data_IF_199177799751
#
_entry.id   IF_199177799751
#
_cell.length_a   1.000
_cell.length_b   1.000
_cell.length_c   1.000
_cell.angle_alpha   90.00
_cell.angle_beta   90.00
_cell.angle_gamma   90.00
#
_symmetry.space_group_name_H-M   'P 1'
#
loop_
_entity.id
_entity.type
_entity.pdbx_description
1 polymer ?
#
# COMPACT_ATOMS: atom_id res chain seq x y z
N UNK A 1 -8.04 -31.36 -35.71
CA UNK A 1 -7.07 -31.16 -34.78
C UNK A 1 -7.04 -29.88 -33.90
N UNK A 2 -7.79 -28.81 -34.28
CA UNK A 2 -8.50 -27.74 -33.64
C UNK A 2 -8.78 -28.23 -31.58
N UNK A 3 -9.78 -28.63 -32.31
CA UNK A 3 -10.91 -28.99 -30.86
C UNK A 3 -9.81 -30.18 -30.26
N UNK A 4 -9.08 -31.20 -30.85
CA UNK A 4 -8.22 -31.94 -29.70
C UNK A 4 -7.51 -31.89 -28.89
N UNK A 5 -6.93 -30.79 -29.69
CA UNK A 5 -5.74 -29.64 -28.90
C UNK A 5 -6.39 -28.79 -27.69
N UNK A 6 -7.93 -28.10 -27.99
CA UNK A 6 -8.33 -27.62 -26.77
C UNK A 6 -8.99 -28.95 -25.51
N UNK A 7 -9.75 -29.55 -26.25
CA UNK A 7 -9.99 -31.09 -25.40
C UNK A 7 -8.83 -31.25 -24.23
N UNK A 8 -7.51 -31.63 -25.28
CA UNK A 8 -6.10 -31.61 -24.10
C UNK A 8 -5.68 -30.71 -23.14
N UNK A 9 -6.05 -30.01 -23.56
CA UNK A 9 -5.57 -27.91 -22.66
C UNK A 9 -6.36 -27.92 -21.87
N UNK A 10 -7.92 -28.82 -21.75
CA UNK A 10 -9.25 -28.79 -20.52
C UNK A 10 -8.60 -29.65 -20.00
N UNK A 11 -8.68 -30.89 -20.49
CA UNK A 11 -8.10 -32.18 -19.60
C UNK A 11 -6.81 -32.00 -18.84
N UNK A 12 -6.00 -31.36 -19.37
CA UNK A 12 -4.47 -31.08 -18.22
C UNK A 12 -4.94 -29.56 -17.43
N UNK A 13 -5.87 -29.02 -17.50
CA UNK A 13 -5.96 -27.91 -16.61
C UNK A 13 -6.73 -28.74 -15.47
N UNK A 14 -7.76 -29.12 -15.59
CA UNK A 14 -8.96 -30.02 -15.01
C UNK A 14 -7.99 -31.17 -14.05
N UNK A 15 -6.69 -31.86 -14.47
CA UNK A 15 -6.16 -32.85 -13.89
C UNK A 15 -5.28 -32.14 -12.96
N UNK A 16 -4.34 -30.44 -13.09
CA UNK A 16 -3.78 -29.67 -12.44
C UNK A 16 -4.53 -29.31 -11.15
N UNK A 17 -5.90 -28.66 -11.06
CA UNK A 17 -6.82 -28.21 -10.30
C UNK A 17 -7.08 -29.61 -9.88
N UNK A 18 -7.28 -30.66 -9.79
CA UNK A 18 -7.75 -31.96 -9.10
C UNK A 18 -6.50 -31.85 -7.91
N UNK A 19 -4.99 -31.73 -8.80
CA UNK A 19 -3.85 -32.29 -8.26
C UNK A 19 -3.37 -31.27 -6.94
N UNK A 20 -4.22 -29.84 -7.41
CA UNK A 20 -3.81 -28.70 -6.36
C UNK A 20 -4.83 -28.57 -5.25
N UNK A 21 -5.92 -29.48 -5.49
CA UNK A 21 -7.02 -29.56 -4.64
C UNK A 21 -6.98 -30.72 -3.57
N UNK A 22 -6.34 -31.75 -4.31
CA UNK A 22 -6.28 -32.59 -3.23
C UNK A 22 -5.02 -32.47 -2.35
N UNK A 23 -3.86 -31.39 -3.01
CA UNK A 23 -2.94 -30.92 -1.98
C UNK A 23 -3.20 -29.89 -0.59
N UNK A 24 -4.56 -29.03 -1.21
CA UNK A 24 -5.18 -28.52 0.32
C UNK A 24 -5.77 -29.02 0.79
N UNK A 25 -6.67 -30.10 0.27
CA UNK A 25 -7.25 -31.36 1.30
C UNK A 25 -6.32 -31.90 2.44
N UNK A 26 -5.29 -32.37 1.50
CA UNK A 26 -4.21 -33.38 2.42
C UNK A 26 -3.50 -32.07 3.56
N UNK A 27 -3.12 -31.24 3.05
CA UNK A 27 -2.19 -30.10 4.39
C UNK A 27 -3.55 -30.30 5.55
N UNK A 28 -4.79 -30.25 5.53
CA UNK A 28 -5.47 -29.82 6.69
C UNK A 28 -5.56 -31.09 7.21
N UNK A 29 -5.38 -32.21 6.78
CA UNK A 29 -6.01 -33.53 7.32
C UNK A 29 -4.94 -34.78 7.54
N UNK A 30 -4.16 -34.91 6.52
CA UNK A 30 -2.96 -35.64 6.57
C UNK A 30 -1.55 -35.03 6.51
N UNK A 31 -0.58 -34.84 6.80
CA UNK A 31 0.74 -34.45 6.64
C UNK A 31 1.86 -34.99 5.96
N UNK A 32 1.45 -36.83 6.05
CA UNK A 32 2.46 -37.75 5.08
C UNK A 32 1.96 -37.70 3.86
N UNK A 33 0.93 -37.58 3.53
CA UNK A 33 0.36 -37.48 2.04
C UNK A 33 0.08 -36.23 1.57
N UNK A 34 0.08 -35.33 2.18
CA UNK A 34 0.70 -33.56 1.74
C UNK A 34 2.07 -33.64 1.62
N UNK A 35 3.00 -34.29 2.01
CA UNK A 35 4.60 -34.01 2.31
C UNK A 35 5.02 -34.83 0.07
N UNK A 36 4.24 -36.19 0.69
CA UNK A 36 4.33 -37.11 -1.08
C UNK A 36 3.95 -36.40 -2.09
N UNK A 37 2.42 -35.73 -1.64
CA UNK A 37 1.87 -35.02 -3.32
C UNK A 37 3.10 -33.59 -3.39
N UNK A 38 3.64 -32.72 -2.45
CA UNK A 38 4.47 -31.64 -2.57
C UNK A 38 5.95 -32.14 -3.48
N UNK A 39 6.16 -33.63 -2.74
CA UNK A 39 7.45 -33.96 -3.90
C UNK A 39 6.96 -34.88 -5.04
N UNK A 40 6.16 -34.93 -5.31
CA UNK A 40 5.29 -35.29 -7.11
C UNK A 40 5.37 -34.26 -7.64
N UNK A 41 5.09 -33.42 -7.15
CA UNK A 41 5.17 -32.01 -7.92
C UNK A 41 6.89 -31.58 -8.16
N UNK A 42 7.17 -31.59 -7.09
CA UNK A 42 8.86 -31.20 -7.42
C UNK A 42 9.57 -32.06 -7.62
N UNK A 43 9.06 -33.36 -8.23
CA UNK A 43 9.95 -34.36 -9.05
C UNK A 43 9.71 -33.46 -10.15
N UNK A 44 10.71 -33.06 -10.72
CA UNK A 44 10.76 -32.29 -12.51
C UNK A 44 10.96 -33.25 -13.08
N UNK A 45 9.90 -33.07 -13.93
CA UNK A 45 10.15 -33.42 -15.18
C UNK A 45 11.67 -32.09 -15.86
N UNK A 46 13.17 -33.19 -15.90
CA UNK A 46 13.72 -32.73 -16.56
C UNK A 46 13.18 -32.54 -17.75
N UNK A 47 12.63 -31.89 -18.32
CA UNK A 47 12.75 -31.72 -19.82
C UNK A 47 14.15 -30.82 -20.30
N UNK A 48 15.13 -31.78 -20.13
CA UNK A 48 16.20 -31.47 -20.79
C UNK A 48 15.74 -31.89 -22.35
N UNK A 49 15.22 -31.19 -23.35
CA UNK A 49 15.20 -30.82 -24.37
C UNK A 49 16.28 -31.70 -24.86
N UNK A 50 16.66 -33.27 -25.12
CA UNK A 50 17.54 -33.82 -25.56
C UNK A 50 18.46 -33.11 -26.71
N UNK A 51 17.50 -33.08 -27.54
CA UNK A 51 17.58 -32.34 -28.78
C UNK A 51 16.72 -31.07 -29.45
N UNK A 52 17.31 -29.99 -29.74
CA UNK A 52 16.22 -28.89 -29.77
C UNK A 52 16.80 -29.03 -31.33
N UNK A 53 15.24 -28.86 -32.11
CA UNK A 53 15.53 -28.48 -33.58
C UNK A 53 14.73 -26.94 -34.33
N UNK A 54 16.16 -26.44 -34.53
CA UNK A 54 15.76 -24.66 -34.96
C UNK A 54 15.74 -25.09 -36.79
N UNK A 55 15.14 -24.63 -38.00
CA UNK A 55 14.94 -24.96 -39.30
C UNK A 55 15.41 -26.42 -39.08
N UNK A 56 16.64 -26.55 -40.24
CA UNK A 56 16.68 -27.99 -39.99
C UNK A 56 17.84 -28.33 -39.73
N UNK A 57 18.31 -27.56 -38.56
CA UNK A 57 19.64 -28.12 -37.64
C UNK A 57 18.98 -28.04 -36.32
N UNK A 58 19.62 -30.09 -35.98
CA UNK A 58 19.73 -30.37 -34.79
C UNK A 58 20.46 -29.51 -33.68
N UNK A 59 20.52 -29.67 -32.28
CA UNK A 59 21.54 -28.81 -31.60
C UNK A 59 20.85 -29.97 -30.05
N UNK A 60 22.27 -30.68 -29.74
CA UNK A 60 22.10 -31.35 -28.22
C UNK A 60 22.77 -30.66 -26.94
N UNK A 61 22.25 -31.17 -25.87
CA UNK A 61 23.29 -30.89 -24.62
C UNK A 61 23.29 -28.91 -24.30
N UNK A 62 24.74 -29.10 -24.14
CA UNK A 62 25.14 -27.42 -23.94
C UNK A 62 24.20 -26.26 -24.85
N UNK A 63 24.92 -26.58 -26.27
CA UNK A 63 24.18 -25.92 -27.20
C UNK A 63 23.17 -25.50 -28.03
N UNK A 64 22.17 -26.12 -26.86
CA UNK A 64 20.46 -25.71 -27.08
C UNK A 64 20.75 -24.24 -26.63
N UNK A 65 21.10 -24.44 -25.45
CA UNK A 65 20.94 -22.66 -24.88
C UNK A 65 21.05 -21.68 -25.86
N UNK A 66 22.81 -21.60 -26.36
CA UNK A 66 23.20 -20.74 -27.58
C UNK A 66 22.74 -20.88 -28.53
N UNK A 67 21.77 -21.82 -28.85
CA UNK A 67 21.21 -22.21 -30.12
C UNK A 67 19.67 -21.27 -30.06
N UNK A 68 18.81 -20.99 -28.86
CA UNK A 68 18.16 -20.73 -28.60
C UNK A 68 17.84 -19.20 -28.61
N UNK A 69 19.49 -18.58 -27.82
CA UNK A 69 20.20 -17.28 -28.01
C UNK A 69 19.96 -16.85 -29.37
N UNK A 70 20.82 -17.60 -30.29
CA UNK A 70 20.81 -16.68 -31.72
C UNK A 70 19.26 -16.82 -32.40
N UNK A 71 18.77 -18.00 -32.25
CA UNK A 71 17.57 -17.56 -32.83
C UNK A 71 16.42 -16.81 -32.47
N UNK A 72 16.41 -16.43 -31.10
CA UNK A 72 15.56 -15.51 -30.73
C UNK A 72 16.63 -14.15 -30.94
N UNK A 73 17.78 -13.78 -30.75
CA UNK A 73 18.58 -12.66 -31.11
C UNK A 73 18.17 -12.79 -33.05
N UNK A 74 18.35 -13.35 -33.80
CA UNK A 74 17.91 -13.61 -35.18
C UNK A 74 16.06 -12.97 -35.46
N UNK A 75 15.09 -13.36 -34.40
CA UNK A 75 13.86 -12.79 -34.56
C UNK A 75 13.98 -11.85 -34.33
N UNK A 76 14.43 -10.93 -33.25
CA UNK A 76 14.56 -9.60 -32.34
C UNK A 76 15.39 -8.62 -33.62
N UNK A 77 16.09 -9.26 -34.55
CA UNK A 77 17.23 -8.36 -34.76
C UNK A 77 16.07 -7.57 -36.64
N UNK A 78 15.78 -6.37 -36.67
CA UNK A 78 14.98 -6.70 -37.78
C UNK A 78 16.33 -6.71 -39.17
N UNK A 79 15.52 -8.14 -39.79
CA UNK A 79 16.75 -8.03 -41.22
C UNK A 79 16.44 -7.42 -42.33
N UNK A 80 17.22 -6.32 -42.19
CA UNK A 80 16.82 -5.33 -43.15
C UNK A 80 17.54 -5.62 -44.88
N UNK A 81 16.69 -6.70 -45.25
CA UNK A 81 17.10 -7.07 -46.51
C UNK A 81 16.17 -5.56 -47.61
N UNK A 82 16.62 -5.14 -48.58
CA UNK A 82 16.39 -4.13 -49.04
C UNK A 82 15.20 -3.98 -49.84
N UNK A 83 14.37 -4.75 -49.10
CA UNK A 83 12.80 -4.54 -49.70
C UNK A 83 11.99 -3.23 -48.87
N UNK A 84 11.39 -2.69 -49.80
CA UNK A 84 11.46 -1.22 -50.08
C UNK A 84 10.14 -0.87 -48.69
N UNK A 85 9.34 -2.03 -47.91
CA UNK A 85 8.19 -2.11 -46.80
C UNK A 85 9.37 -1.66 -45.68
N UNK A 86 10.48 -2.23 -45.16
CA UNK A 86 11.39 -1.74 -44.23
C UNK A 86 11.96 -0.64 -43.58
N UNK A 87 12.32 -0.20 -45.29
CA UNK A 87 12.57 1.27 -44.98
C UNK A 87 11.81 2.32 -44.95
N UNK A 88 10.52 2.19 -45.64
CA UNK A 88 9.06 3.19 -45.57
C UNK A 88 9.18 3.00 -43.29
N UNK A 89 9.02 1.36 -43.23
CA UNK A 89 8.52 1.70 -41.75
C UNK A 89 9.93 2.15 -40.51
N UNK A 90 10.83 2.05 -41.13
CA UNK A 90 12.17 2.69 -40.07
C UNK A 90 11.97 4.44 -40.48
N UNK A 91 11.60 4.45 -41.81
CA UNK A 91 11.35 6.34 -41.88
C UNK A 91 9.72 6.40 -40.81
N UNK A 92 9.12 5.80 -40.94
CA UNK A 92 7.48 5.98 -40.11
C UNK A 92 8.11 6.25 -38.64
N UNK A 93 8.72 5.01 -38.22
CA UNK A 93 9.51 5.21 -36.70
C UNK A 93 10.45 6.52 -36.14
N UNK A 94 10.69 7.06 -37.11
CA UNK A 94 11.59 7.92 -37.14
C UNK A 94 10.75 9.26 -37.13
N UNK A 95 9.90 9.13 -37.68
CA UNK A 95 9.37 10.23 -37.70
C UNK A 95 7.96 10.21 -36.43
N UNK A 96 7.32 9.09 -35.96
CA UNK A 96 7.16 8.87 -34.63
C UNK A 96 8.03 9.10 -33.80
N UNK A 97 8.97 9.12 -33.40
CA UNK A 97 9.89 9.78 -32.48
C UNK A 97 10.19 10.83 -32.43
N UNK A 98 10.40 11.58 -33.49
CA UNK A 98 10.70 12.83 -33.74
C UNK A 98 9.42 13.92 -33.27
N UNK A 99 8.10 13.06 -33.55
CA UNK A 99 6.87 13.88 -32.74
C UNK A 99 6.86 13.85 -31.16
N UNK A 100 7.28 12.53 -30.47
CA UNK A 100 7.10 12.62 -29.44
C UNK A 100 7.82 13.79 -28.35
N UNK A 101 8.81 13.90 -28.61
CA UNK A 101 9.45 15.33 -28.29
C UNK A 101 8.38 16.78 -28.32
N UNK A 102 8.27 16.82 -29.62
CA UNK A 102 6.81 17.78 -29.57
C UNK A 102 5.71 17.92 -28.79
N UNK A 103 5.11 16.45 -28.78
CA UNK A 103 4.29 16.41 -27.76
C UNK A 103 4.58 16.28 -25.77
N UNK A 104 5.72 16.16 -25.71
CA UNK A 104 6.40 16.03 -24.68
C UNK A 104 6.79 17.95 -24.36
N UNK A 105 6.84 18.63 -24.98
CA UNK A 105 6.71 20.13 -24.66
C UNK A 105 5.38 20.80 -24.20
N UNK A 106 4.20 19.91 -24.70
CA UNK A 106 2.93 20.25 -24.34
C UNK A 106 2.95 19.60 -23.08
N UNK A 107 3.63 18.91 -22.75
CA UNK A 107 3.23 18.60 -21.18
C UNK A 107 2.75 19.59 -20.12
N UNK A 108 1.72 19.23 -19.58
CA UNK A 108 0.76 20.06 -18.52
C UNK A 108 1.44 19.84 -17.11
N UNK A 109 2.28 20.67 -16.77
CA UNK A 109 2.57 20.68 -15.14
C UNK A 109 2.23 19.58 -14.49
N UNK A 110 2.43 18.47 -13.98
CA UNK A 110 2.10 17.41 -13.19
C UNK A 110 1.62 18.19 -11.85
N UNK A 111 0.40 18.83 -11.50
CA UNK A 111 -0.27 19.39 -10.79
C UNK A 111 0.12 18.26 -9.02
N UNK A 112 0.81 18.76 -8.39
CA UNK A 112 1.42 18.15 -7.03
C UNK A 112 0.10 17.41 -5.93
N UNK A 113 0.28 16.23 -5.99
CA UNK A 113 -0.95 15.82 -5.10
C UNK A 113 -0.82 16.41 -4.13
N UNK A 114 -1.77 16.63 -3.40
CA UNK A 114 -2.20 17.69 -2.22
C UNK A 114 -1.80 16.69 -1.00
N UNK A 115 -1.75 16.65 0.02
CA UNK A 115 -1.91 16.18 1.47
C UNK A 115 -2.71 14.84 1.42
N UNK A 116 -4.16 15.80 1.41
CA UNK A 116 -5.68 15.16 1.12
C UNK A 116 -5.67 14.19 0.35
N UNK A 117 -5.19 14.13 -0.88
CA UNK A 117 -5.02 13.23 -1.60
C UNK A 117 -4.51 12.40 -1.89
N UNK A 118 -3.40 12.22 -1.15
CA UNK A 118 -2.36 11.27 -0.43
C UNK A 118 -2.75 10.73 0.65
N UNK A 119 -3.40 11.40 1.66
CA UNK A 119 -4.30 10.63 2.80
C UNK A 119 -5.66 9.82 2.24
N UNK A 120 -5.97 10.32 1.56
CA UNK A 120 -6.85 9.51 0.41
C UNK A 120 -7.05 8.21 -0.12
N UNK A 121 -5.52 8.57 -0.92
CA UNK A 121 -5.05 7.65 -1.56
C UNK A 121 -4.81 6.09 -0.08
N UNK A 122 -4.23 6.47 0.46
CA UNK A 122 -3.44 5.88 1.10
C UNK A 122 -4.64 4.57 1.88
N UNK A 123 -5.57 5.81 2.14
CA UNK A 123 -7.02 4.78 3.20
C UNK A 123 -7.30 3.91 2.53
N UNK A 124 -7.53 4.15 0.67
CA UNK A 124 -7.57 3.27 -0.04
C UNK A 124 -6.67 2.20 -0.36
N UNK A 125 -6.01 1.91 0.09
CA UNK A 125 -4.77 0.61 -0.48
C UNK A 125 -5.58 -0.10 0.35
N UNK A 126 -5.42 -1.49 -0.41
CA UNK A 126 -6.01 -2.93 -0.52
C UNK A 126 -5.36 -3.90 0.41
N UNK A 127 -5.82 -4.13 1.73
CA UNK A 127 -4.97 -4.79 2.90
C UNK A 127 -5.06 -6.58 2.49
N UNK A 128 -3.75 -6.87 3.05
CA UNK A 128 -3.71 -8.46 2.72
C UNK A 128 -2.96 -8.69 1.28
N UNK A 129 -2.45 -8.09 1.12
CA UNK A 129 -1.60 -8.11 -0.14
C UNK A 129 0.03 -8.25 0.07
N UNK A 130 0.63 -8.89 -0.69
CA UNK A 130 2.06 -9.50 -0.26
C UNK A 130 2.77 -7.90 -0.07
N UNK A 131 3.77 -8.70 0.42
CA UNK A 131 4.97 -7.37 1.43
C UNK A 131 5.36 -7.13 -0.16
N UNK A 132 6.14 -5.95 -0.19
CA UNK A 132 7.43 -5.74 -1.37
C UNK A 132 8.73 -6.14 -0.92
N UNK A 133 9.90 -5.76 -1.46
CA UNK A 133 11.33 -6.75 -1.36
C UNK A 133 11.85 -6.13 0.09
N UNK A 134 10.96 -5.12 0.77
CA UNK A 134 11.72 -4.39 1.87
C UNK A 134 10.98 -5.17 2.83
N UNK A 135 9.66 -5.75 2.99
CA UNK A 135 8.98 -6.44 3.28
C UNK A 135 7.36 -5.21 4.49
N UNK A 136 7.40 -4.30 3.53
CA UNK A 136 6.16 -3.39 3.77
C UNK A 136 5.32 -3.93 2.79
N UNK A 137 3.88 -3.99 3.77
CA UNK A 137 3.05 -4.16 3.55
C UNK A 137 1.64 -3.00 3.24
N UNK A 138 0.79 -2.88 2.68
CA UNK A 138 -0.34 -1.77 2.63
C UNK A 138 -0.83 -1.17 4.51
N UNK A 139 -0.72 -2.01 5.40
CA UNK A 139 -1.43 -2.16 6.65
C UNK A 139 -0.32 -1.21 7.29
N UNK A 140 0.86 -0.80 6.65
CA UNK A 140 2.45 -0.21 7.60
C UNK A 140 1.89 1.17 7.17
N UNK A 141 1.13 1.97 5.99
CA UNK A 141 1.21 2.45 5.67
C UNK A 141 -0.03 3.23 6.20
N UNK A 142 -1.52 2.68 6.33
CA UNK A 142 -2.72 2.91 6.99
C UNK A 142 -3.01 2.97 8.16
N UNK A 143 -1.43 2.15 8.87
CA UNK A 143 -1.08 2.25 10.42
C UNK A 143 -0.27 2.85 11.23
N UNK A 144 0.86 3.69 9.87
CA UNK A 144 1.77 4.64 10.45
C UNK A 144 1.46 5.80 11.13
N UNK A 145 0.16 6.52 10.60
CA UNK A 145 0.08 7.58 11.47
C UNK A 145 -0.86 7.36 13.06
N UNK A 146 -1.34 6.42 12.73
CA UNK A 146 -1.73 5.87 14.08
C UNK A 146 -0.74 5.08 15.19
N UNK A 147 0.36 4.77 14.59
CA UNK A 147 1.62 4.43 15.58
C UNK A 147 2.13 5.89 16.06
N UNK A 148 2.19 6.42 14.87
CA UNK A 148 3.03 8.28 15.11
C UNK A 148 2.38 8.57 16.15
N UNK A 149 1.42 8.84 16.23
CA UNK A 149 0.17 9.65 16.75
C UNK A 149 0.92 9.09 18.76
N UNK A 150 0.54 7.59 18.40
CA UNK A 150 0.65 6.83 19.81
C UNK A 150 2.20 7.22 20.49
N UNK A 151 3.41 7.17 19.39
CA UNK A 151 4.41 7.39 19.86
C UNK A 151 4.57 8.55 20.38
N UNK A 152 4.31 9.68 19.57
CA UNK A 152 4.14 11.04 19.87
C UNK A 152 3.27 11.40 21.54
N UNK A 153 2.27 10.82 21.19
CA UNK A 153 1.31 10.91 22.91
C UNK A 153 2.00 10.28 24.13
N UNK A 154 2.76 8.84 24.03
CA UNK A 154 3.76 8.50 24.81
C UNK A 154 4.91 9.25 25.51
N UNK A 155 5.25 9.75 24.28
CA UNK A 155 6.67 10.74 24.90
C UNK A 155 6.44 11.93 25.26
N UNK A 156 5.20 12.54 24.78
CA UNK A 156 4.64 13.71 25.47
C UNK A 156 4.38 14.02 26.79
N UNK A 157 3.39 13.18 27.16
CA UNK A 157 2.26 12.88 27.80
C UNK A 157 3.29 12.99 29.18
N UNK A 158 4.41 12.04 29.40
CA UNK A 158 5.22 12.32 30.73
C UNK A 158 5.36 13.95 31.25
N UNK A 159 6.14 14.53 29.94
CA UNK A 159 6.50 16.25 30.16
C UNK A 159 4.86 17.23 30.31
N UNK A 160 4.00 16.76 29.59
CA UNK A 160 3.06 17.46 30.01
C UNK A 160 2.18 17.55 30.79
N UNK A 161 2.16 16.29 31.54
CA UNK A 161 1.23 15.57 32.55
C UNK A 161 1.33 16.77 33.79
N UNK A 162 2.50 16.88 33.70
CA UNK A 162 2.75 17.28 35.30
C UNK A 162 2.22 18.96 35.46
N UNK A 163 2.46 19.45 34.34
CA UNK A 163 2.08 20.76 33.82
C UNK A 163 0.63 21.06 33.94
N UNK A 164 0.09 20.35 33.64
CA UNK A 164 -1.06 19.80 33.65
C UNK A 164 -2.54 20.60 35.17
N UNK A 165 -3.22 21.23 34.69
CA UNK A 165 -4.22 21.54 36.12
C UNK A 165 -4.76 20.14 36.48
N UNK A 166 -5.20 20.19 37.60
CA UNK A 166 -5.44 19.38 38.72
C UNK A 166 -7.21 19.05 38.25
N UNK A 167 -7.47 20.59 38.11
CA UNK A 167 -9.24 20.45 37.69
C UNK A 167 -9.25 20.35 36.38
N UNK A 168 -8.37 20.29 35.37
CA UNK A 168 -8.30 19.97 34.50
C UNK A 168 -8.51 18.62 33.92
N UNK A 169 -10.07 18.03 33.33
CA UNK A 169 -10.54 16.43 33.65
C UNK A 169 -10.68 15.79 32.40
N UNK A 170 -10.73 16.75 31.36
CA UNK A 170 -10.54 16.52 29.97
C UNK A 170 -9.65 15.82 29.32
N UNK A 171 -9.81 14.14 28.82
CA UNK A 171 -9.03 13.83 27.80
C UNK A 171 -7.47 13.64 28.88
N UNK A 172 -7.82 13.25 30.62
CA UNK A 172 -6.82 13.08 31.12
C UNK A 172 -7.36 10.85 31.48
N UNK A 173 -6.19 10.17 31.96
CA UNK A 173 -6.25 9.08 31.85
C UNK A 173 -6.69 8.87 33.79
N UNK A 174 -7.82 7.90 34.17
CA UNK A 174 -8.73 7.88 35.14
C UNK A 174 -9.37 9.39 35.29
N UNK A 175 -9.94 9.80 34.58
CA UNK A 175 -10.39 11.24 34.46
C UNK A 175 -11.79 10.81 33.87
N UNK A 176 -13.21 10.77 34.46
CA UNK A 176 -14.14 11.00 34.15
C UNK A 176 -15.39 12.47 34.24
N UNK A 177 -16.04 12.13 33.16
CA UNK A 177 -17.34 13.68 33.28
C UNK A 177 -18.36 13.45 34.89
N UNK A 178 -18.31 12.36 35.25
CA UNK A 178 -19.09 11.50 36.38
C UNK A 178 -18.36 12.28 37.83
N UNK A 179 -16.84 12.70 37.66
CA UNK A 179 -15.97 12.93 38.79
C UNK A 179 -16.12 14.61 38.58
N UNK A 180 -16.16 15.38 37.25
CA UNK A 180 -16.52 16.34 37.53
C UNK A 180 -17.67 17.31 37.84
N UNK A 181 -19.07 16.62 37.36
CA UNK A 181 -20.10 16.50 37.99
C UNK A 181 -20.17 16.48 39.32
N UNK A 182 -19.61 15.38 39.81
CA UNK A 182 -19.64 15.22 41.19
C UNK A 182 -18.91 16.77 42.18
N UNK A 183 -17.82 17.40 41.40
CA UNK A 183 -16.97 18.70 42.06
C UNK A 183 -17.89 19.71 42.29
N UNK A 184 -18.99 19.89 40.79
CA UNK A 184 -19.46 21.18 40.58
C UNK A 184 -20.74 20.71 41.73
N UNK A 185 -21.20 19.31 41.97
CA UNK A 185 -22.37 19.21 42.54
C UNK A 185 -21.62 19.50 44.33
N UNK A 186 -20.47 19.10 44.42
CA UNK A 186 -20.20 18.98 46.67
C UNK A 186 -20.00 20.66 46.52
N UNK A 187 -19.35 21.39 45.39
CA UNK A 187 -19.16 22.79 45.25
C UNK A 187 -20.29 23.32 45.92
N UNK A 188 -21.37 22.94 44.71
CA UNK A 188 -22.80 23.78 44.77
C UNK A 188 -23.89 23.26 46.19
N UNK A 189 -23.07 22.25 46.64
CA UNK A 189 -23.66 22.05 47.73
C UNK A 189 -22.98 22.75 49.42
N UNK A 190 -21.87 22.69 49.21
CA UNK A 190 -21.31 23.70 49.94
C UNK A 190 -21.26 25.36 50.27
N UNK A 191 -21.88 25.70 49.07
CA UNK A 191 -22.20 27.36 49.18
C UNK A 191 -23.47 27.48 49.33
N UNK A 192 -24.77 26.52 49.43
CA UNK A 192 -26.02 26.03 49.58
C UNK A 192 -26.10 26.23 51.38
N UNK A 193 -25.00 25.20 51.65
CA UNK A 193 -24.97 24.88 53.33
C UNK A 193 -24.39 26.62 54.30
N UNK A 194 -23.31 27.03 53.48
CA UNK A 194 -22.66 28.04 53.50
C UNK A 194 -24.12 29.63 53.72
N UNK A 195 -25.12 29.31 52.93
CA UNK A 195 -25.76 30.63 53.09
C UNK A 195 -24.83 31.53 51.88
N UNK A 196 -24.25 31.46 50.78
CA UNK A 196 -23.52 32.08 50.18
C UNK A 196 -24.06 32.43 48.37
N UNK A 197 -23.60 32.96 47.94
CA UNK A 197 -24.36 33.39 46.50
C UNK A 197 -23.24 32.51 45.75
N UNK A 198 -23.78 31.65 45.12
CA UNK A 198 -22.51 30.60 43.26
C UNK A 198 -23.01 31.36 42.70
N UNK A 199 -22.24 32.61 41.87
CA UNK A 199 -22.33 32.56 40.10
C UNK A 199 -21.45 31.46 39.40
N UNK A 200 -22.52 30.60 38.77
CA UNK A 200 -21.51 29.71 38.02
C UNK A 200 -21.29 30.68 36.30
N UNK A 201 -19.98 30.98 36.13
CA UNK A 201 -19.62 31.30 34.86
C UNK A 201 -19.41 29.92 33.63
N UNK A 202 -20.27 29.61 32.83
CA UNK A 202 -19.84 28.43 31.77
C UNK A 202 -19.29 29.01 30.92
N UNK A 203 -18.35 28.34 29.77
CA UNK A 203 -17.53 28.60 28.83
C UNK A 203 -17.69 27.52 27.74
N UNK A 204 -17.86 28.29 26.76
CA UNK A 204 -18.17 27.33 25.24
C UNK A 204 -17.11 27.56 24.63
N UNK A 205 -16.53 26.63 23.76
CA UNK A 205 -15.50 27.21 22.80
C UNK A 205 -15.87 26.61 21.55
N UNK A 206 -16.38 27.07 21.10
CA UNK A 206 -16.87 26.74 19.60
C UNK A 206 -15.99 26.35 19.31
N UNK A 207 -15.86 24.97 17.85
CA UNK A 207 -15.14 23.89 17.77
C UNK A 207 -13.33 24.64 17.75
N UNK A 208 -12.75 24.35 18.83
CA UNK A 208 -11.37 24.42 18.85
C UNK A 208 -9.90 24.82 17.84
N UNK A 209 -10.80 23.80 16.82
CA UNK A 209 -9.44 22.98 16.11
C UNK A 209 -9.54 24.66 14.64
N UNK A 210 -10.73 25.01 14.28
CA UNK A 210 -10.88 25.52 13.03
C UNK A 210 -10.37 26.97 13.35
N UNK A 211 -9.81 27.82 14.49
CA UNK A 211 -9.42 28.68 14.94
C UNK A 211 -8.31 28.85 15.24
N UNK A 212 -7.35 27.75 15.49
CA UNK A 212 -6.33 27.17 16.07
C UNK A 212 -4.78 27.50 14.73
N UNK A 213 -4.15 28.78 15.55
CA UNK A 213 -2.99 28.89 14.44
C UNK A 213 -1.74 28.35 15.42
N UNK A 214 -1.23 27.55 14.50
CA UNK A 214 -0.17 27.04 14.99
C UNK A 214 1.31 27.84 14.59
N UNK A 215 2.34 28.03 15.11
CA UNK A 215 3.71 28.46 14.80
C UNK A 215 4.57 27.20 15.32
N UNK A 216 4.96 26.27 14.21
CA UNK A 216 5.83 25.40 14.83
C UNK A 216 7.25 26.08 14.16
N UNK A 217 7.80 25.72 15.11
CA UNK A 217 9.51 26.28 14.93
C UNK A 217 10.71 25.06 14.85
N UNK A 218 11.05 25.14 13.57
CA UNK A 218 11.83 24.04 13.20
C UNK A 218 13.86 24.56 13.07
N UNK A 219 14.31 24.33 14.18
CA UNK A 219 15.70 25.13 13.98
C UNK A 219 15.80 26.80 13.98
N UNK A 220 15.92 27.11 13.54
CA UNK A 220 16.19 29.04 12.97
C UNK A 220 15.09 29.21 12.49
N UNK A 221 14.22 28.42 12.26
CA UNK A 221 13.14 28.91 10.91
C UNK A 221 11.78 28.34 11.60
N UNK A 222 10.63 29.71 11.81
CA UNK A 222 9.34 29.35 11.96
C UNK A 222 8.64 29.55 11.44
N UNK A 223 7.52 28.93 11.10
CA UNK A 223 6.18 28.67 10.03
C UNK A 223 5.10 29.96 10.14
N UNK A 224 4.84 30.60 9.22
CA UNK A 224 4.47 31.01 9.15
C UNK A 224 3.19 30.47 9.36
N UNK A 225 2.15 30.64 10.19
CA UNK A 225 0.68 30.49 10.74
C UNK A 225 -0.40 29.34 9.98
N UNK A 226 -0.07 28.11 10.35
CA UNK A 226 -0.86 27.04 10.01
C UNK A 226 -1.94 27.09 10.60
N UNK A 227 -3.03 27.44 9.56
CA UNK A 227 -4.10 26.97 9.75
C UNK A 227 -4.88 25.26 9.50
N UNK A 228 -5.24 24.75 10.56
CA UNK A 228 -5.97 23.44 11.17
C UNK A 228 -6.98 22.93 10.25
N UNK A 229 -7.61 23.29 8.97
CA UNK A 229 -8.79 23.32 9.22
C UNK A 229 -9.77 21.84 8.88
N UNK A 230 -8.40 20.98 9.04
CA UNK A 230 -9.42 19.24 8.75
C UNK A 230 -9.42 18.76 9.88
N UNK A 231 -10.57 18.46 10.25
CA UNK A 231 -11.99 17.04 10.24
C UNK A 231 -11.68 15.78 10.76
N UNK A 232 -11.91 16.54 12.29
CA UNK A 232 -12.27 14.81 12.81
C UNK A 232 -13.94 14.68 12.45
N UNK A 233 -14.24 13.52 11.75
CA UNK A 233 -15.35 12.53 11.59
C UNK A 233 -15.73 11.95 12.82
N UNK A 234 -16.68 12.10 13.63
CA UNK A 234 -17.50 11.71 15.24
C UNK A 234 -17.56 10.45 14.52
N UNK A 235 -17.00 9.42 14.78
CA UNK A 235 -18.27 8.16 14.98
C UNK A 235 -19.11 7.91 16.00
N UNK A 236 -20.09 7.18 15.18
CA UNK A 236 -21.41 7.15 16.34
C UNK A 236 -21.42 5.45 16.80
#
# INVERSE_FOLDING_TARGET
>A
MRKLRQLQRQAYASKKEKFINNIIQASQKDSKTFHKLVKQQRSKHDTNTDILYIGNQAFEGEKILSAWQTHFETLGTPNFDENIYDLEHLEFSKLQNNLIPELDVQNKEITKATPTEIESAIRKLNTGKASDENGIVSEHYIHAIDIFETIIKDRLEPELFPSQNTLQRGFTEGASSLFTAFIVFETTMLYKFLKVVLELLTLDAEKNYTNMTLQVKWGDQTTQHVNIQQGIRQGA
#
